data_IF_093456868486
#
_entry.id   IF_093456868486
#
_cell.length_a   1.000
_cell.length_b   1.000
_cell.length_c   1.000
_cell.angle_alpha   90.00
_cell.angle_beta   90.00
_cell.angle_gamma   90.00
#
_symmetry.space_group_name_H-M   'P 1'
#
loop_
_entity.id
_entity.type
_entity.pdbx_description
1 polymer ?
#
# COMPACT_ATOMS: atom_id res chain seq x y z
N UNK A 1 52.00 -49.01 -21.02
CA UNK A 1 52.94 -48.92 -21.64
C UNK A 1 52.87 -47.53 -22.36
N UNK A 2 53.18 -46.22 -21.35
CA UNK A 2 54.54 -45.18 -21.54
C UNK A 2 54.78 -44.40 -22.38
N UNK A 3 54.89 -43.58 -22.38
CA UNK A 3 55.70 -42.11 -23.21
C UNK A 3 54.21 -41.15 -23.67
N UNK A 4 54.30 -40.13 -23.63
CA UNK A 4 55.52 -38.72 -24.03
C UNK A 4 54.94 -38.22 -25.04
N UNK A 5 55.18 -37.11 -25.65
CA UNK A 5 55.94 -36.11 -26.12
C UNK A 5 54.75 -34.77 -26.31
N UNK A 6 54.95 -34.05 -25.20
CA UNK A 6 54.41 -32.54 -25.98
C UNK A 6 55.47 -31.92 -26.90
N UNK A 7 54.76 -31.48 -28.16
CA UNK A 7 55.33 -30.29 -28.51
C UNK A 7 54.97 -29.73 -29.63
N UNK A 8 53.63 -28.69 -29.60
CA UNK A 8 53.25 -27.77 -30.79
C UNK A 8 53.34 -26.81 -30.40
N UNK A 9 54.24 -25.56 -30.69
CA UNK A 9 54.13 -24.45 -30.80
C UNK A 9 52.88 -23.77 -30.94
N UNK A 10 53.48 -22.38 -29.64
CA UNK A 10 52.58 -21.09 -29.80
C UNK A 10 52.71 -20.45 -30.97
N UNK A 11 51.31 -20.17 -31.45
CA UNK A 11 50.69 -18.88 -33.04
C UNK A 11 49.70 -18.59 -31.99
N UNK A 12 50.18 -16.88 -31.71
CA UNK A 12 49.23 -16.18 -31.12
C UNK A 12 48.08 -15.73 -32.28
N UNK A 13 46.97 -15.73 -32.52
CA UNK A 13 46.01 -14.83 -32.78
C UNK A 13 44.50 -14.29 -32.20
N UNK A 14 44.45 -13.06 -31.74
CA UNK A 14 43.24 -12.56 -31.46
C UNK A 14 42.38 -12.84 -30.31
N UNK A 15 42.29 -12.26 -29.21
CA UNK A 15 40.81 -11.94 -28.54
C UNK A 15 41.36 -10.25 -28.46
N UNK A 16 40.08 -9.37 -29.32
CA UNK A 16 39.92 -8.39 -29.50
C UNK A 16 39.09 -7.72 -27.98
N UNK A 17 39.41 -6.78 -27.31
CA UNK A 17 38.79 -6.13 -26.51
C UNK A 17 38.02 -5.54 -26.38
N UNK A 18 36.21 -6.43 -26.26
CA UNK A 18 35.61 -5.60 -26.33
C UNK A 18 35.42 -4.26 -25.30
N UNK A 19 35.41 -3.53 -25.85
CA UNK A 19 35.40 -2.32 -24.33
C UNK A 19 33.89 -1.90 -25.05
N UNK A 20 32.78 -2.39 -24.08
CA UNK A 20 31.34 -2.03 -24.15
C UNK A 20 31.85 -0.94 -23.52
N UNK A 21 31.66 0.35 -24.92
CA UNK A 21 30.51 1.97 -23.94
C UNK A 21 29.65 1.74 -24.02
N UNK A 22 29.46 1.70 -22.43
CA UNK A 22 28.31 2.52 -22.06
C UNK A 22 27.83 3.31 -22.56
N UNK A 23 27.01 3.47 -23.77
CA UNK A 23 26.23 4.29 -24.22
C UNK A 23 25.07 4.57 -23.45
N UNK A 24 25.24 5.57 -21.89
CA UNK A 24 24.21 6.50 -21.33
C UNK A 24 23.21 6.78 -22.63
N UNK A 25 22.18 6.51 -22.45
CA UNK A 25 20.28 6.96 -23.11
C UNK A 25 20.85 8.21 -22.76
N UNK A 26 20.74 9.35 -23.97
CA UNK A 26 20.13 10.56 -23.13
C UNK A 26 18.79 11.29 -22.92
N UNK A 27 18.62 11.29 -21.65
CA UNK A 27 17.60 10.98 -21.25
C UNK A 27 16.79 12.79 -21.66
N UNK A 28 15.72 12.07 -23.13
CA UNK A 28 15.21 13.27 -24.03
C UNK A 28 14.17 14.12 -22.80
N UNK A 29 13.59 15.10 -23.73
CA UNK A 29 12.80 15.58 -23.05
C UNK A 29 11.14 15.34 -23.39
N UNK A 30 10.51 14.63 -22.61
CA UNK A 30 8.74 14.45 -23.03
C UNK A 30 7.99 15.18 -22.45
N UNK A 31 7.18 15.91 -22.53
CA UNK A 31 6.45 16.83 -22.25
C UNK A 31 5.53 16.84 -20.85
N UNK A 32 5.61 17.96 -20.31
CA UNK A 32 4.82 18.36 -19.59
C UNK A 32 3.23 18.26 -20.00
N UNK A 33 2.59 17.09 -20.02
CA UNK A 33 0.93 17.46 -20.34
C UNK A 33 0.94 17.62 -18.70
N UNK A 34 -0.53 19.00 -18.98
CA UNK A 34 -1.02 19.11 -18.11
C UNK A 34 -1.95 18.33 -17.29
N UNK A 35 -1.46 18.22 -16.68
CA UNK A 35 -2.27 16.66 -15.49
C UNK A 35 -3.80 16.84 -15.29
N UNK A 36 -4.55 17.66 -16.15
CA UNK A 36 -6.31 17.73 -16.05
C UNK A 36 -7.15 16.66 -16.14
N UNK A 37 -6.66 15.55 -17.07
CA UNK A 37 -7.14 14.40 -17.60
C UNK A 37 -6.82 13.12 -16.89
N UNK A 38 -5.93 12.95 -15.62
CA UNK A 38 -5.80 11.68 -15.50
C UNK A 38 -6.83 11.31 -14.11
N UNK A 39 -7.56 12.42 -13.64
CA UNK A 39 -8.15 12.23 -12.27
C UNK A 39 -9.56 11.65 -12.56
N UNK A 40 -10.04 10.40 -13.29
CA UNK A 40 -10.84 9.45 -12.96
C UNK A 40 -11.90 9.79 -12.19
N UNK A 41 -13.32 9.37 -12.06
CA UNK A 41 -14.09 9.71 -11.18
C UNK A 41 -13.86 7.87 -10.02
N UNK A 42 -13.64 8.53 -9.06
CA UNK A 42 -13.15 7.63 -7.41
C UNK A 42 -12.04 7.58 -7.12
N UNK A 43 -10.56 8.07 -7.89
CA UNK A 43 -9.69 8.06 -7.02
C UNK A 43 -9.48 8.75 -5.96
N UNK A 44 -8.91 7.86 -5.07
CA UNK A 44 -8.78 8.06 -3.38
C UNK A 44 -8.07 8.99 -3.07
N UNK A 45 -9.31 10.05 -3.23
CA UNK A 45 -8.46 11.81 -2.01
C UNK A 45 -9.06 11.05 -1.01
N UNK A 46 -8.91 10.38 -0.54
CA UNK A 46 -8.65 10.26 0.90
C UNK A 46 -7.22 11.17 1.32
N UNK A 47 -7.55 11.99 2.91
CA UNK A 47 -6.66 12.19 3.78
C UNK A 47 -5.48 10.72 3.65
N UNK A 48 -4.47 11.70 2.81
CA UNK A 48 -2.69 10.93 3.34
C UNK A 48 -2.12 10.43 2.25
N UNK A 49 -2.70 10.25 0.56
CA UNK A 49 -2.42 10.12 -0.24
C UNK A 49 -1.93 11.44 -1.46
N UNK A 50 -1.81 12.11 -0.67
CA UNK A 50 -1.42 13.35 -1.31
C UNK A 50 -0.05 13.88 -0.69
N UNK A 51 0.80 13.16 -0.28
CA UNK A 51 1.82 13.41 0.41
C UNK A 51 3.21 13.33 -0.47
N UNK A 52 3.94 14.21 -0.69
CA UNK A 52 5.29 14.16 -1.39
C UNK A 52 6.67 13.39 -0.40
N UNK A 53 6.19 12.38 0.66
CA UNK A 53 6.99 11.85 1.51
C UNK A 53 6.61 9.89 1.57
N UNK A 54 7.36 9.25 1.44
CA UNK A 54 7.30 7.61 1.38
C UNK A 54 6.70 7.19 2.87
N UNK A 55 7.66 6.95 3.51
CA UNK A 55 7.56 6.15 5.35
C UNK A 55 6.99 6.90 6.27
N UNK A 56 6.74 8.76 5.61
CA UNK A 56 6.85 9.67 6.12
C UNK A 56 4.95 9.94 6.17
N UNK A 57 4.82 9.62 4.76
CA UNK A 57 3.23 10.06 4.84
C UNK A 57 2.34 8.94 4.81
N UNK A 58 3.04 7.89 5.08
CA UNK A 58 2.09 6.43 5.89
C UNK A 58 1.76 6.84 7.69
N UNK A 59 2.62 7.66 8.52
CA UNK A 59 2.80 8.34 9.50
C UNK A 59 1.94 9.47 9.30
N UNK A 60 2.04 10.24 8.21
CA UNK A 60 1.60 11.50 8.34
C UNK A 60 -0.30 11.93 9.38
N UNK A 61 -0.63 12.51 10.21
CA UNK A 61 -1.80 12.31 11.10
C UNK A 61 -3.01 12.18 9.78
N UNK A 62 -3.10 12.50 8.56
CA UNK A 62 -3.83 12.74 7.76
C UNK A 62 -3.88 10.81 7.19
N UNK A 63 -3.28 10.21 7.36
CA UNK A 63 -3.07 8.34 7.13
C UNK A 63 -3.49 7.96 8.33
N UNK A 64 -2.90 8.26 9.47
CA UNK A 64 -3.80 7.72 10.51
C UNK A 64 -5.48 8.29 10.24
N UNK A 65 -5.66 9.01 10.25
CA UNK A 65 -7.34 9.59 9.89
C UNK A 65 -8.24 8.86 8.62
N UNK A 66 -7.37 8.23 7.64
CA UNK A 66 -7.78 7.11 6.80
C UNK A 66 -9.38 6.21 6.93
N UNK A 67 -8.71 5.55 8.64
CA UNK A 67 -9.84 4.70 8.83
C UNK A 67 -11.00 5.18 9.45
N UNK A 68 -11.03 6.63 10.04
CA UNK A 68 -11.90 7.61 10.55
C UNK A 68 -12.92 7.63 8.93
N UNK A 69 -11.91 8.61 7.96
CA UNK A 69 -12.63 8.53 6.66
C UNK A 69 -13.36 7.13 6.45
N UNK A 70 -12.29 5.96 6.31
CA UNK A 70 -13.84 4.85 5.58
C UNK A 70 -14.95 4.57 6.46
N UNK A 71 -14.74 5.08 8.02
CA UNK A 71 -16.43 4.64 8.72
C UNK A 71 -17.31 5.74 8.34
N UNK A 72 -16.86 7.20 8.06
CA UNK A 72 -17.59 8.69 7.25
C UNK A 72 -18.35 7.69 6.06
N UNK A 73 -17.22 7.10 5.45
CA UNK A 73 -17.90 6.60 4.01
C UNK A 73 -19.20 5.38 4.09
N UNK A 74 -18.55 4.43 5.19
CA UNK A 74 -19.77 3.16 4.85
C UNK A 74 -21.16 3.78 5.71
N UNK A 75 -21.09 5.10 7.03
CA UNK A 75 -22.24 5.90 7.07
C UNK A 75 -22.98 6.42 5.95
N UNK A 76 -22.24 6.72 4.88
CA UNK A 76 -23.28 7.47 3.76
C UNK A 76 -23.67 6.56 2.94
N UNK A 77 -22.55 5.33 2.56
CA UNK A 77 -23.49 4.50 1.81
C UNK A 77 -24.57 3.44 2.44
N UNK A 78 -24.30 3.32 3.30
CA UNK A 78 -25.33 2.18 4.22
C UNK A 78 -26.30 2.59 5.06
N UNK A 79 -26.18 3.89 5.43
CA UNK A 79 -27.21 4.76 6.08
C UNK A 79 -28.14 4.26 7.43
N UNK A 80 -27.06 3.50 8.14
CA UNK A 80 -27.68 2.67 9.43
C UNK A 80 -28.92 3.26 9.77
N UNK A 81 -29.77 2.28 10.28
CA UNK A 81 -31.15 2.67 10.86
C UNK A 81 -30.88 2.93 12.38
N UNK A 82 -31.75 3.39 12.94
CA UNK A 82 -32.01 3.67 14.23
C UNK A 82 -31.50 1.99 15.45
N UNK A 83 -32.06 1.67 14.79
CA UNK A 83 -31.66 0.42 15.50
C UNK A 83 -30.08 -0.97 15.24
N UNK A 84 -29.59 -0.01 14.05
CA UNK A 84 -28.11 -0.40 14.06
C UNK A 84 -27.00 0.88 14.65
N UNK A 85 -27.68 1.41 14.94
CA UNK A 85 -27.02 2.71 14.96
C UNK A 85 -25.90 2.48 16.28
N UNK A 86 -26.13 2.01 17.93
CA UNK A 86 -25.37 1.19 18.71
C UNK A 86 -23.97 0.23 18.15
N UNK A 87 -24.19 -0.37 17.09
CA UNK A 87 -23.37 -1.09 16.56
C UNK A 87 -23.03 -0.32 15.59
N UNK A 88 -22.91 0.44 14.69
CA UNK A 88 -21.93 1.53 14.27
C UNK A 88 -21.41 2.12 15.11
N UNK A 89 -21.98 3.17 16.17
CA UNK A 89 -21.16 3.70 17.34
C UNK A 89 -19.92 2.61 17.73
N UNK A 90 -20.52 1.35 17.94
CA UNK A 90 -19.36 0.33 18.77
C UNK A 90 -18.05 0.39 17.40
N UNK A 91 -18.92 0.33 16.14
CA UNK A 91 -17.10 0.40 14.84
C UNK A 91 -16.95 1.16 14.85
N UNK A 92 -17.14 2.71 15.04
CA UNK A 92 -16.69 3.67 15.05
C UNK A 92 -15.85 4.36 16.04
N UNK A 93 -15.88 3.73 17.19
CA UNK A 93 -15.28 3.56 18.45
C UNK A 93 -13.78 3.06 18.44
N UNK A 94 -14.10 1.34 17.92
CA UNK A 94 -13.30 0.69 16.93
C UNK A 94 -12.03 0.53 16.70
N UNK A 95 -12.58 1.64 15.23
CA UNK A 95 -11.72 2.56 14.32
C UNK A 95 -11.04 3.64 15.00
N UNK A 96 -11.57 4.52 15.79
CA UNK A 96 -10.70 5.33 16.67
C UNK A 96 -9.45 5.17 17.30
N UNK A 97 -9.97 3.81 18.13
CA UNK A 97 -8.49 3.00 18.94
C UNK A 97 -7.86 2.28 17.65
N UNK A 98 -8.43 2.34 17.10
CA UNK A 98 -7.39 1.59 15.59
C UNK A 98 -6.60 2.78 14.86
N UNK A 99 -7.09 4.03 14.61
CA UNK A 99 -6.46 5.02 13.98
C UNK A 99 -5.09 5.39 15.35
N UNK A 100 -5.85 5.36 16.37
CA UNK A 100 -4.51 5.78 17.64
C UNK A 100 -3.65 5.14 17.64
N UNK A 101 -3.73 3.68 17.76
CA UNK A 101 -2.64 2.37 17.77
C UNK A 101 -1.79 2.66 16.59
N UNK A 102 -2.14 3.10 14.98
CA UNK A 102 -1.35 3.07 14.41
C UNK A 102 -0.62 4.64 14.55
N UNK A 103 -1.00 5.82 15.21
CA UNK A 103 -0.45 6.98 15.31
C UNK A 103 0.46 7.07 15.98
N UNK A 104 0.23 6.06 17.04
CA UNK A 104 1.52 5.20 18.28
C UNK A 104 2.62 4.85 17.71
N UNK A 105 2.33 4.32 16.86
CA UNK A 105 3.04 3.31 16.24
C UNK A 105 4.17 4.25 14.88
N UNK A 106 3.90 5.42 14.61
CA UNK A 106 5.19 6.05 14.33
C UNK A 106 5.87 6.62 14.54
N UNK A 107 7.35 7.02 14.21
CA UNK A 107 8.77 7.17 14.76
C UNK A 107 8.63 8.53 14.80
N UNK A 108 9.12 8.87 15.90
CA UNK A 108 9.25 10.24 16.21
C UNK A 108 10.09 11.17 15.61
N UNK A 109 11.29 10.37 14.94
CA UNK A 109 12.44 10.37 14.28
C UNK A 109 12.79 9.52 13.59
N UNK A 110 13.46 9.69 12.36
CA UNK A 110 13.32 8.95 10.76
C UNK A 110 14.30 8.21 10.97
N UNK A 111 14.49 6.69 10.95
CA UNK A 111 15.48 6.06 11.52
C UNK A 111 16.65 6.24 10.02
N UNK A 112 17.32 6.62 10.81
CA UNK A 112 19.01 6.84 9.58
C UNK A 112 19.61 5.77 8.87
N UNK A 113 19.70 4.54 9.74
CA UNK A 113 20.31 3.48 9.66
C UNK A 113 19.06 2.36 8.29
N UNK A 114 19.78 1.77 7.95
CA UNK A 114 19.02 0.55 7.36
C UNK A 114 18.50 -0.69 8.08
N UNK A 115 18.92 -1.04 9.62
CA UNK A 115 18.66 -1.55 10.30
C UNK A 115 17.33 -0.92 11.06
N UNK A 116 17.68 0.46 11.22
CA UNK A 116 16.47 0.86 12.10
C UNK A 116 15.21 0.81 10.85
N UNK A 117 15.38 1.27 10.01
CA UNK A 117 13.94 1.55 8.83
C UNK A 117 13.64 -0.17 8.73
N UNK A 118 14.23 -0.94 9.11
CA UNK A 118 13.57 -2.65 8.84
C UNK A 118 12.59 -2.88 10.75
N UNK A 119 13.29 -2.26 11.73
CA UNK A 119 12.44 -2.27 13.03
C UNK A 119 11.66 -1.43 12.86
N UNK A 120 11.24 -0.43 12.35
CA UNK A 120 10.57 0.42 11.97
C UNK A 120 9.56 0.12 11.54
N UNK A 121 9.47 -0.74 10.20
CA UNK A 121 8.75 -1.60 9.28
C UNK A 121 8.02 -2.54 10.26
N UNK A 122 8.69 -3.24 11.09
CA UNK A 122 8.41 -4.17 11.69
C UNK A 122 7.00 -3.79 12.92
N UNK A 123 7.39 -3.15 13.74
CA UNK A 123 6.76 -2.21 14.50
C UNK A 123 5.32 -1.37 13.68
N UNK A 124 5.46 -0.88 12.70
CA UNK A 124 4.10 -0.45 11.89
C UNK A 124 3.32 -1.61 11.58
N UNK A 125 3.99 -3.14 10.73
CA UNK A 125 2.90 -3.81 10.88
C UNK A 125 2.38 -4.43 11.67
N UNK A 126 3.17 -4.80 12.96
CA UNK A 126 2.39 -5.16 14.01
C UNK A 126 1.27 -4.37 14.39
N UNK A 127 1.39 -2.92 14.70
CA UNK A 127 0.25 -2.08 14.70
C UNK A 127 -0.86 -2.29 13.66
N UNK A 128 -0.50 -2.76 12.17
CA UNK A 128 -1.28 -2.79 11.47
C UNK A 128 -2.44 -3.78 11.81
N UNK A 129 -1.67 -4.96 12.07
CA UNK A 129 -2.45 -6.27 12.51
C UNK A 129 -3.23 -5.88 13.65
N UNK A 130 -3.02 -5.33 14.80
CA UNK A 130 -3.71 -4.92 15.87
C UNK A 130 -4.40 -3.95 15.72
N UNK A 131 -4.39 -3.50 14.76
CA UNK A 131 -5.74 -2.63 14.36
C UNK A 131 -6.72 -3.17 13.77
N UNK A 132 -6.33 -4.23 12.81
CA UNK A 132 -7.43 -4.78 12.28
C UNK A 132 -8.22 -5.58 13.14
N UNK A 133 -7.23 -6.72 14.38
CA UNK A 133 -7.58 -7.41 15.07
C UNK A 133 -9.16 -6.43 16.05
N UNK A 134 -8.91 -5.19 16.58
CA UNK A 134 -9.59 -4.81 17.30
C UNK A 134 -10.85 -3.95 16.50
N UNK A 135 -11.08 -3.64 15.36
CA UNK A 135 -12.22 -3.34 14.29
C UNK A 135 -12.69 -4.70 14.19
N UNK A 136 -12.40 -5.61 13.73
CA UNK A 136 -13.14 -7.02 12.80
C UNK A 136 -13.80 -6.97 14.00
N UNK A 137 -14.12 -7.84 15.29
CA UNK A 137 -15.37 -8.29 16.45
C UNK A 137 -16.54 -7.11 15.66
N UNK A 138 -15.85 -5.46 16.03
CA UNK A 138 -16.83 -4.67 16.08
C UNK A 138 -17.51 -4.62 14.62
N UNK A 139 -16.95 -4.62 13.72
CA UNK A 139 -17.34 -4.96 11.95
C UNK A 139 -18.22 -6.06 11.80
N UNK A 140 -17.97 -6.69 12.46
CA UNK A 140 -18.89 -8.50 12.17
C UNK A 140 -20.09 -8.31 12.96
N UNK A 141 -19.80 -7.65 14.12
CA UNK A 141 -21.76 -7.47 14.84
C UNK A 141 -22.13 -6.30 14.21
N UNK A 142 -21.35 -5.10 13.34
CA UNK A 142 -22.47 -4.48 12.81
C UNK A 142 -22.88 -5.21 11.80
N UNK A 143 -22.03 -5.62 11.00
CA UNK A 143 -22.54 -6.58 9.55
C UNK A 143 -23.26 -7.60 9.84
N UNK A 144 -23.80 -8.18 10.89
CA UNK A 144 -24.80 -8.83 11.28
C UNK A 144 -25.89 -7.98 11.79
N UNK A 145 -25.84 -6.74 11.71
CA UNK A 145 -27.25 -5.78 11.84
C UNK A 145 -27.95 -5.66 10.57
N UNK A 146 -27.26 -5.20 9.22
CA UNK A 146 -27.51 -5.10 8.07
C UNK A 146 -28.67 -5.75 7.76
N UNK A 147 -29.35 -5.24 6.70
CA UNK A 147 -30.19 -6.14 5.29
C UNK A 147 -29.38 -6.75 4.08
N UNK A 148 -30.08 -7.50 3.54
CA UNK A 148 -29.56 -7.97 2.65
C UNK A 148 -29.30 -6.77 1.66
N UNK A 149 -30.25 -5.74 1.62
CA UNK A 149 -29.67 -4.61 0.51
C UNK A 149 -28.56 -4.03 0.91
N UNK A 150 -28.10 -3.42 2.41
CA UNK A 150 -27.26 -2.84 2.78
C UNK A 150 -25.93 -3.82 2.22
N UNK A 151 -25.84 -4.88 2.61
CA UNK A 151 -24.77 -5.64 2.64
C UNK A 151 -24.47 -5.68 1.04
N UNK A 152 -25.09 -5.74 0.14
CA UNK A 152 -25.39 -6.17 -0.78
C UNK A 152 -24.03 -4.69 -1.34
N UNK A 153 -24.99 -3.77 -0.91
CA UNK A 153 -23.82 -2.23 -1.10
C UNK A 153 -22.75 -2.28 -0.49
N UNK A 154 -22.81 -3.08 0.89
CA UNK A 154 -20.95 -2.90 1.33
C UNK A 154 -20.01 -3.96 0.44
N UNK A 155 -21.03 -4.86 -0.06
CA UNK A 155 -20.18 -6.01 -0.20
C UNK A 155 -19.53 -5.80 -1.99
N UNK A 156 -20.27 -4.80 -2.61
CA UNK A 156 -20.04 -4.66 -4.45
C UNK A 156 -18.75 -3.81 -4.45
N UNK A 157 -18.14 -5.02 -5.01
CA UNK A 157 -16.19 -4.70 -5.49
C UNK A 157 -17.18 -2.65 -5.90
N UNK A 158 -16.51 -2.00 -5.87
CA UNK A 158 -16.20 -0.26 -6.16
C UNK A 158 -15.29 -0.54 -7.35
N UNK A 159 -16.11 0.48 -8.35
CA UNK A 159 -15.49 -0.25 -9.94
C UNK A 159 -14.22 -0.60 -10.16
N UNK A 160 -13.33 -0.02 -8.94
CA UNK A 160 -11.69 -0.45 -8.94
C UNK A 160 -11.61 -1.45 -8.38
N UNK A 161 -12.23 -2.25 -7.94
CA UNK A 161 -11.91 -4.12 -7.97
C UNK A 161 -12.19 -4.84 -8.85
N UNK A 162 -12.44 -4.28 -10.36
CA UNK A 162 -12.99 -5.33 -11.52
C UNK A 162 -11.86 -5.69 -11.58
N UNK A 163 -10.29 -4.39 -11.69
CA UNK A 163 -9.07 -5.09 -12.16
C UNK A 163 -8.65 -6.80 -11.52
N UNK A 164 -9.16 -7.14 -10.52
CA UNK A 164 -8.89 -8.53 -10.40
C UNK A 164 -9.69 -9.63 -11.19
N UNK A 165 -10.93 -9.19 -11.74
CA UNK A 165 -12.08 -10.26 -12.15
C UNK A 165 -11.41 -10.43 -13.68
N UNK A 166 -10.56 -9.77 -14.05
CA UNK A 166 -10.18 -10.03 -15.40
C UNK A 166 -8.97 -10.74 -15.53
N UNK A 167 -8.40 -11.00 -14.21
CA UNK A 167 -7.06 -12.05 -14.64
C UNK A 167 -6.98 -13.64 -14.64
N UNK A 168 -8.02 -13.90 -15.21
CA UNK A 168 -8.83 -14.93 -15.25
C UNK A 168 -10.04 -15.21 -16.04
#
# INVERSE_FOLDING_TARGET
MRKLNQLAAVASVATAMLVATATAQPFGPGGMGSGRDMMGPGMMMGPGFMGRGGHAGACSPTAAGFLGWRIDRIEQVIKPTEAQRAKFDDLKAASDKASEALRLACPTEVPTTAVGRMEFMEKRMEAMLQSVKTMRPAFEAFYATLSDEQKARLDSPTERGRFWRHLW
#
